data_IF_153791377417
#
_entry.id   IF_153791377417
#
_cell.length_a   1.000
_cell.length_b   1.000
_cell.length_c   1.000
_cell.angle_alpha   90.00
_cell.angle_beta   90.00
_cell.angle_gamma   90.00
#
_symmetry.space_group_name_H-M   'P 1'
#
loop_
_entity.id
_entity.type
_entity.pdbx_description
1 polymer ?
#
# COMPACT_ATOMS: atom_id res chain seq x y z
N UNK A 1 -23.27 3.41 -13.98
CA UNK A 1 -23.40 3.05 -12.97
C UNK A 1 -24.39 2.26 -12.06
N UNK A 2 -24.10 1.50 -10.72
CA UNK A 2 -25.24 0.84 -9.93
C UNK A 2 -25.45 1.64 -8.84
N UNK A 3 -26.75 1.57 -8.46
CA UNK A 3 -27.45 2.90 -7.90
C UNK A 3 -26.77 1.89 -6.75
N UNK A 4 -26.87 2.90 -5.40
CA UNK A 4 -26.42 2.47 -3.89
C UNK A 4 -27.83 1.61 -3.69
N UNK A 5 -27.71 0.70 -2.75
CA UNK A 5 -28.75 -0.05 -1.87
C UNK A 5 -29.05 1.28 -0.82
N UNK A 6 -30.20 0.45 0.02
CA UNK A 6 -30.59 1.67 1.15
C UNK A 6 -29.61 1.09 2.14
N UNK A 7 -28.89 -0.18 1.96
CA UNK A 7 -27.88 -0.90 3.52
C UNK A 7 -26.71 0.41 3.04
N UNK A 8 -26.52 -0.07 1.75
CA UNK A 8 -25.09 0.62 1.32
C UNK A 8 -25.41 2.79 1.81
N UNK A 9 -26.57 3.12 1.11
CA UNK A 9 -26.66 4.68 1.99
C UNK A 9 -26.64 5.05 3.18
N UNK A 10 -27.17 3.57 3.98
CA UNK A 10 -26.76 4.28 5.06
C UNK A 10 -25.48 3.68 5.76
N UNK A 11 -24.96 3.22 5.39
CA UNK A 11 -23.41 2.57 6.14
C UNK A 11 -22.38 3.65 5.45
N UNK A 12 -22.84 4.68 4.41
CA UNK A 12 -21.70 5.15 4.22
C UNK A 12 -22.43 6.89 4.09
N UNK A 13 -23.59 6.90 4.91
CA UNK A 13 -24.19 7.74 5.30
C UNK A 13 -22.88 9.94 5.55
N UNK A 14 -22.23 9.31 6.31
CA UNK A 14 -21.16 10.31 6.45
C UNK A 14 -20.27 10.40 5.42
N UNK A 15 -19.82 9.75 4.23
CA UNK A 15 -19.21 10.22 3.23
C UNK A 15 -19.97 11.05 2.26
N UNK A 16 -21.34 10.51 2.36
CA UNK A 16 -22.75 10.87 1.43
C UNK A 16 -23.13 12.32 1.72
N UNK A 17 -22.76 12.51 3.13
CA UNK A 17 -22.72 13.96 3.82
C UNK A 17 -21.69 15.19 3.64
N UNK A 18 -20.26 14.36 3.05
CA UNK A 18 -19.17 15.09 2.41
C UNK A 18 -19.44 15.79 1.07
N UNK A 19 -19.33 17.09 1.11
CA UNK A 19 -19.24 17.93 -0.30
C UNK A 19 -18.50 17.54 -1.27
N UNK A 20 -17.10 17.27 -1.07
CA UNK A 20 -16.26 16.89 -1.59
C UNK A 20 -16.28 15.18 -2.18
N UNK A 21 -16.81 14.34 -1.18
CA UNK A 21 -17.04 12.85 -1.60
C UNK A 21 -18.45 12.97 -2.18
N UNK A 22 -19.81 12.91 -1.46
CA UNK A 22 -20.75 13.37 -1.92
C UNK A 22 -21.06 11.40 -2.57
N UNK A 23 -22.59 11.55 -3.22
CA UNK A 23 -22.47 10.20 -3.59
C UNK A 23 -21.75 9.79 -4.92
N UNK A 24 -21.39 10.90 -5.56
CA UNK A 24 -20.49 10.44 -6.94
C UNK A 24 -19.30 9.71 -6.54
N UNK A 25 -18.68 10.85 -5.40
CA UNK A 25 -17.13 9.90 -4.93
C UNK A 25 -17.15 8.43 -4.36
N UNK A 26 -18.74 8.00 -3.54
CA UNK A 26 -18.96 7.08 -3.01
C UNK A 26 -19.72 5.86 -3.97
N UNK A 27 -19.60 6.70 -4.98
CA UNK A 27 -19.90 5.32 -6.25
C UNK A 27 -18.35 5.26 -7.05
N UNK A 28 -17.73 6.06 -6.94
CA UNK A 28 -16.44 5.53 -7.44
C UNK A 28 -15.65 5.34 -6.49
N UNK A 29 -15.65 4.57 -5.39
CA UNK A 29 -15.24 3.80 -4.52
C UNK A 29 -15.85 2.80 -4.73
N UNK A 30 -17.31 2.69 -4.58
CA UNK A 30 -17.86 1.50 -4.92
C UNK A 30 -17.28 0.85 -6.64
N UNK A 31 -16.78 1.42 -6.96
CA UNK A 31 -16.51 0.40 -8.52
C UNK A 31 -14.79 0.62 -8.69
N UNK A 32 -14.26 0.85 -7.39
CA UNK A 32 -12.51 1.00 -7.54
C UNK A 32 -12.11 -0.53 -7.33
N UNK A 33 -11.05 -0.80 -7.87
CA UNK A 33 -10.69 -2.41 -7.41
C UNK A 33 -8.74 -1.72 -6.92
N UNK A 34 -8.72 -2.01 -5.79
CA UNK A 34 -7.40 -1.80 -5.28
C UNK A 34 -6.86 -3.12 -4.97
N UNK A 35 -5.26 -2.71 -5.22
CA UNK A 35 -4.27 -3.97 -4.53
C UNK A 35 -3.76 -3.59 -3.28
N UNK A 36 -3.76 -4.31 -2.43
CA UNK A 36 -2.79 -4.75 -1.75
C UNK A 36 -1.93 -5.34 -1.24
N UNK A 37 -0.52 -5.41 -1.22
CA UNK A 37 0.79 -5.87 -1.46
C UNK A 37 1.31 -5.80 -0.45
N UNK A 38 1.45 -7.27 0.50
CA UNK A 38 1.59 -7.13 1.72
C UNK A 38 0.46 -6.61 2.93
N UNK A 39 0.04 -7.21 3.87
CA UNK A 39 -0.72 -7.35 4.87
C UNK A 39 -0.61 -7.96 6.35
N UNK A 40 0.79 -6.50 6.41
CA UNK A 40 1.43 -6.65 7.69
C UNK A 40 1.29 -5.61 8.17
N UNK A 41 1.90 -5.00 9.07
CA UNK A 41 1.89 -3.99 10.16
C UNK A 41 1.30 -2.50 9.46
N UNK A 42 1.70 -2.23 8.58
CA UNK A 42 1.10 -0.83 7.03
C UNK A 42 -0.32 -1.38 6.66
N UNK A 43 0.09 -2.60 6.10
CA UNK A 43 -0.99 -3.32 5.13
C UNK A 43 -2.34 -3.11 5.81
N UNK A 44 -2.32 -3.60 7.41
CA UNK A 44 -3.52 -3.90 8.19
C UNK A 44 -4.46 -2.47 8.65
N UNK A 45 -4.00 -1.19 9.15
CA UNK A 45 -5.16 -0.05 9.47
C UNK A 45 -5.27 -0.17 7.60
N UNK A 46 -4.95 -0.17 6.78
CA UNK A 46 -4.64 0.72 5.29
C UNK A 46 -5.82 -0.26 4.58
N UNK A 47 -5.93 -1.81 4.92
CA UNK A 47 -7.09 -2.23 4.58
C UNK A 47 -7.92 -2.26 4.99
N UNK A 48 -8.15 -2.32 6.24
CA UNK A 48 -9.45 -2.09 7.23
C UNK A 48 -10.11 -0.69 6.51
N UNK A 49 -9.64 0.50 6.81
CA UNK A 49 -10.30 2.03 6.08
C UNK A 49 -10.69 1.65 5.06
N UNK A 50 -9.86 0.88 3.97
CA UNK A 50 -10.36 1.25 2.46
C UNK A 50 -11.72 0.15 2.48
N UNK A 51 -11.67 -0.95 2.92
CA UNK A 51 -12.96 -1.50 3.32
C UNK A 51 -14.13 -0.94 3.89
N UNK A 52 -13.86 -0.23 5.06
CA UNK A 52 -14.75 0.39 6.12
C UNK A 52 -15.41 1.49 4.72
N UNK A 53 -14.96 2.15 4.04
CA UNK A 53 -14.79 3.20 3.44
C UNK A 53 -15.78 2.85 2.05
N UNK A 54 -16.13 1.43 1.52
CA UNK A 54 -16.96 0.81 0.59
C UNK A 54 -15.84 0.88 -0.50
N UNK A 55 -14.63 0.72 -0.44
CA UNK A 55 -14.01 0.33 -1.93
C UNK A 55 -14.47 -1.21 -2.35
N UNK A 56 -14.84 -1.00 -3.40
CA UNK A 56 -15.35 -2.36 -3.95
C UNK A 56 -15.02 -3.36 -4.26
N UNK A 57 -13.35 -3.76 -4.29
CA UNK A 57 -12.61 -4.93 -4.44
C UNK A 57 -11.60 -4.51 -4.12
N UNK A 58 -10.74 -5.27 -3.21
CA UNK A 58 -9.52 -4.94 -2.75
C UNK A 58 -8.92 -6.43 -2.34
N UNK A 59 -7.59 -6.22 -3.40
CA UNK A 59 -6.91 -7.71 -3.60
C UNK A 59 -5.76 -7.72 -2.43
N UNK A 60 -5.81 -8.98 -1.64
CA UNK A 60 -4.82 -8.93 -0.89
C UNK A 60 -3.15 -9.61 -1.11
N UNK A 61 -2.52 -9.87 -1.49
CA UNK A 61 -1.09 -10.41 -1.83
C UNK A 61 -0.27 -10.37 -0.47
N UNK A 62 0.32 -11.76 0.01
CA UNK A 62 0.90 -11.67 0.99
C UNK A 62 1.20 -13.76 0.98
N UNK A 63 2.48 -13.68 1.46
CA UNK A 63 2.70 -14.95 1.45
C UNK A 63 3.02 -15.66 3.32
N UNK A 64 3.32 -15.07 3.66
CA UNK A 64 3.35 -14.65 5.41
C UNK A 64 2.30 -15.37 5.97
N UNK A 65 2.57 -16.51 7.02
CA UNK A 65 1.30 -16.72 8.11
C UNK A 65 1.27 -15.85 9.35
N UNK A 66 0.23 -15.80 9.72
CA UNK A 66 0.07 -14.65 10.95
C UNK A 66 1.00 -15.19 12.29
N UNK A 67 1.94 -14.56 12.72
CA UNK A 67 2.79 -14.85 14.42
C UNK A 67 2.09 -14.04 15.17
N UNK A 68 2.53 -14.65 16.60
CA UNK A 68 1.94 -14.18 17.43
C UNK A 68 2.72 -12.78 18.00
N UNK A 69 3.91 -12.35 17.80
CA UNK A 69 4.74 -11.80 17.30
C UNK A 69 4.16 -10.83 16.71
N UNK A 70 3.20 -10.56 15.79
CA UNK A 70 3.37 -9.95 14.91
C UNK A 70 1.30 -8.90 14.95
N UNK A 71 1.09 -9.22 16.30
CA UNK A 71 -0.60 -8.89 16.61
C UNK A 71 -0.20 -7.75 17.57
N UNK A 72 0.57 -7.56 17.84
CA UNK A 72 1.31 -6.08 18.89
C UNK A 72 1.16 -4.83 17.23
N UNK A 73 1.18 -5.33 16.40
CA UNK A 73 0.82 -3.88 14.98
C UNK A 73 0.29 -4.29 14.07
N UNK A 74 -0.51 -5.82 14.03
CA UNK A 74 -1.54 -5.78 12.86
C UNK A 74 -2.33 -6.02 13.45
N UNK A 75 -2.64 -5.08 13.12
CA UNK A 75 -4.57 -5.31 13.80
C UNK A 75 -5.98 -5.83 13.23
N UNK A 76 -5.12 -6.21 11.87
CA UNK A 76 -6.53 -7.29 11.11
C UNK A 76 -6.32 -8.29 11.79
N UNK A 77 -5.16 -9.21 12.53
CA UNK A 77 -5.20 -10.33 12.65
C UNK A 77 -5.57 -10.45 13.87
N UNK A 78 -5.98 -11.84 14.43
CA UNK A 78 -6.31 -11.99 15.80
C UNK A 78 -5.76 -12.83 16.66
N UNK A 79 -5.38 -13.02 17.43
CA UNK A 79 -5.23 -14.47 18.17
C UNK A 79 -5.65 -15.74 18.06
N UNK A 80 -6.62 -15.65 17.65
CA UNK A 80 -7.40 -16.84 17.07
C UNK A 80 -7.06 -17.18 15.44
N UNK A 81 -6.42 -16.53 15.18
CA UNK A 81 -5.72 -16.74 13.29
C UNK A 81 -4.67 -16.94 13.61
N UNK A 82 -3.56 -16.79 14.30
CA UNK A 82 -2.12 -17.46 14.46
C UNK A 82 -2.05 -18.69 13.71
N UNK A 83 -0.94 -18.61 13.12
CA UNK A 83 -0.59 -19.68 11.84
C UNK A 83 -1.45 -19.86 10.77
N UNK A 84 -2.41 -19.01 11.01
CA UNK A 84 -3.03 -19.11 9.35
C UNK A 84 -2.59 -18.14 8.32
N UNK A 85 -2.69 -18.36 7.16
CA UNK A 85 -2.18 -17.55 5.79
C UNK A 85 -2.59 -15.96 6.19
N UNK A 86 -1.96 -14.93 6.60
CA UNK A 86 -2.36 -13.36 6.45
C UNK A 86 -3.49 -13.02 5.41
N UNK A 87 -3.26 -13.28 4.38
CA UNK A 87 -4.23 -12.97 3.24
C UNK A 87 -5.86 -13.70 3.58
N UNK A 88 -5.91 -15.15 4.10
CA UNK A 88 -6.83 -15.25 4.63
C UNK A 88 -7.96 -15.16 5.79
N UNK A 89 -6.66 -15.02 6.82
CA UNK A 89 -7.60 -14.20 8.30
C UNK A 89 -7.62 -12.31 7.89
N UNK A 90 -6.80 -11.69 6.85
CA UNK A 90 -7.22 -10.43 6.82
C UNK A 90 -8.45 -10.32 6.04
N UNK A 91 -9.06 -10.78 5.13
CA UNK A 91 -10.33 -11.71 4.04
C UNK A 91 -11.37 -11.90 5.23
N UNK A 92 -11.39 -12.55 6.07
CA UNK A 92 -12.24 -12.82 6.73
C UNK A 92 -12.20 -11.55 7.93
N UNK A 93 -11.63 -11.00 8.27
CA UNK A 93 -11.95 -9.42 9.09
C UNK A 93 -12.44 -8.24 8.38
N UNK A 94 -12.07 -8.16 6.74
CA UNK A 94 -12.47 -7.13 5.90
C UNK A 94 -14.01 -7.48 5.53
N UNK A 95 -14.09 -9.00 5.53
CA UNK A 95 -15.52 -9.12 4.83
C UNK A 95 -16.89 -8.80 6.68
N UNK A 96 -16.23 -9.52 7.46
CA UNK A 96 -16.88 -8.84 8.68
C UNK A 96 -17.31 -7.55 9.12
N UNK A 97 -15.86 -6.87 8.52
CA UNK A 97 -16.00 -4.84 8.78
C UNK A 97 -17.39 -4.71 7.74
N UNK A 98 -16.82 -4.82 6.44
CA UNK A 98 -17.90 -4.94 5.33
C UNK A 98 -18.60 -5.81 4.30
N UNK A 99 -19.79 -6.71 4.44
CA UNK A 99 -20.33 -7.95 3.55
C UNK A 99 -20.02 -7.07 1.89
N UNK A 100 -20.26 -5.95 1.82
CA UNK A 100 -20.49 -5.11 0.39
C UNK A 100 -18.77 -5.08 -0.29
N UNK A 101 -17.98 -5.53 0.58
CA UNK A 101 -16.80 -5.33 -0.39
C UNK A 101 -16.13 -6.75 -0.70
N UNK A 102 -15.84 -6.78 -2.05
CA UNK A 102 -15.21 -7.81 -2.61
C UNK A 102 -13.94 -8.22 -2.30
N UNK A 103 -13.39 -9.26 -1.63
CA UNK A 103 -12.21 -9.44 -1.33
C UNK A 103 -11.24 -10.40 -1.94
N UNK A 104 -10.24 -10.37 -2.77
CA UNK A 104 -9.49 -11.41 -3.43
C UNK A 104 -8.22 -11.50 -2.85
N UNK A 105 -7.89 -13.05 -2.67
CA UNK A 105 -6.57 -13.26 -1.97
C UNK A 105 -5.75 -13.79 -3.20
N UNK A 106 -4.59 -13.51 -2.73
CA UNK A 106 -2.99 -13.99 -3.17
C UNK A 106 -2.02 -14.38 -2.39
N UNK A 107 -1.88 -15.81 -1.78
CA UNK A 107 -1.03 -16.21 -0.74
C UNK A 107 0.50 -16.89 -1.55
N UNK A 108 1.08 -15.66 -1.74
CA UNK A 108 2.22 -16.05 -2.42
C UNK A 108 2.86 -14.39 -2.67
N UNK A 109 4.61 -14.33 -2.43
CA UNK A 109 5.32 -13.06 -2.92
C UNK A 109 4.97 -12.95 -4.07
N UNK A 110 4.63 -11.58 -4.29
CA UNK A 110 4.83 -10.42 -5.41
C UNK A 110 6.08 -10.05 -6.06
N UNK A 111 6.58 -11.15 -6.93
CA UNK A 111 7.85 -10.83 -7.40
C UNK A 111 7.52 -10.88 -9.46
N UNK A 112 8.82 -10.58 -9.94
CA UNK A 112 8.99 -10.33 -11.54
C UNK A 112 8.13 -11.31 -12.65
N UNK A 113 7.94 -12.82 -11.45
CA UNK A 113 7.24 -13.48 -12.26
C UNK A 113 5.51 -13.19 -12.70
N UNK A 114 4.81 -12.82 -11.52
CA UNK A 114 3.42 -12.84 -10.93
C UNK A 114 3.06 -11.11 -11.27
N UNK A 115 4.00 -9.75 -11.42
CA UNK A 115 3.42 -8.62 -10.78
C UNK A 115 2.78 -7.67 -11.51
N UNK A 116 3.36 -8.50 -12.84
CA UNK A 116 2.31 -7.56 -14.26
C UNK A 116 1.27 -7.92 -14.58
N UNK A 117 0.85 -9.25 -14.27
CA UNK A 117 -0.63 -9.65 -14.55
C UNK A 117 -1.38 -9.51 -13.28
N UNK A 118 -0.67 -9.64 -12.04
CA UNK A 118 -1.33 -8.99 -10.80
C UNK A 118 -1.99 -7.77 -11.09
N UNK A 119 -0.81 -6.50 -10.67
CA UNK A 119 -1.10 -5.20 -11.03
C UNK A 119 -2.03 -5.40 -11.77
N UNK A 120 -2.32 -5.70 -13.36
CA UNK A 120 -2.76 -5.15 -14.03
C UNK A 120 -4.63 -5.29 -14.03
N UNK A 121 -4.81 -5.83 -13.00
CA UNK A 121 -6.42 -6.46 -12.60
C UNK A 121 -6.66 -5.01 -11.89
N UNK A 122 -5.93 -4.37 -11.42
CA UNK A 122 -6.14 -2.87 -10.12
C UNK A 122 -6.49 -1.67 -11.02
N UNK A 123 -6.65 -0.70 -10.58
CA UNK A 123 -6.81 0.39 -10.98
C UNK A 123 -5.92 1.12 -10.01
N UNK A 124 -5.34 0.91 -8.81
CA UNK A 124 -4.65 1.37 -7.95
C UNK A 124 -3.66 0.49 -7.29
N UNK A 125 -2.62 0.58 -6.54
CA UNK A 125 -1.29 -0.22 -6.18
C UNK A 125 -1.06 0.66 -4.33
N UNK A 126 -1.26 -0.64 -3.31
CA UNK A 126 -0.52 0.02 -2.50
C UNK A 126 0.65 -0.68 -1.49
N UNK A 127 1.31 -0.42 -1.30
CA UNK A 127 2.58 -0.61 -0.97
C UNK A 127 2.53 -1.05 0.45
N UNK A 128 2.09 -2.00 1.64
CA UNK A 128 2.03 -2.08 2.59
C UNK A 128 3.89 -3.04 2.80
N UNK A 129 4.64 -3.44 2.19
CA UNK A 129 5.71 -4.31 2.67
C UNK A 129 7.16 -3.45 3.21
N UNK A 130 7.83 -4.78 4.01
CA UNK A 130 8.79 -3.96 4.66
C UNK A 130 9.92 -4.05 3.81
N UNK A 131 9.96 -5.01 2.37
CA UNK A 131 11.49 -5.35 2.08
C UNK A 131 11.47 -3.71 0.63
N UNK A 132 12.81 -3.69 0.67
CA UNK A 132 13.33 -2.97 -0.26
C UNK A 132 13.54 -3.56 -1.90
N UNK A 133 13.17 -4.97 -2.09
CA UNK A 133 12.97 -5.42 -3.36
C UNK A 133 11.44 -5.54 -3.56
N UNK A 134 11.09 -5.73 -2.86
CA UNK A 134 9.28 -5.40 -3.14
C UNK A 134 9.02 -3.96 -3.43
N UNK A 135 9.69 -3.18 -2.72
CA UNK A 135 9.43 -1.56 -3.19
C UNK A 135 9.45 -1.19 -4.62
N UNK A 136 11.08 -1.49 -5.03
CA UNK A 136 11.60 -1.58 -5.78
C UNK A 136 10.98 -2.05 -7.52
N UNK A 137 10.57 -3.12 -6.82
CA UNK A 137 9.18 -4.12 -8.13
C UNK A 137 7.78 -3.48 -8.14
N UNK A 138 7.24 -2.84 -7.04
CA UNK A 138 5.87 -2.16 -7.36
C UNK A 138 5.95 -1.38 -7.93
N UNK A 139 7.18 -0.25 -7.71
CA UNK A 139 7.34 0.68 -8.48
C UNK A 139 7.71 0.60 -9.77
N UNK A 140 8.11 -0.04 -10.45
CA UNK A 140 8.79 -0.40 -11.56
C UNK A 140 7.75 -0.84 -12.59
N UNK A 141 6.69 -2.30 -11.59
CA UNK A 141 5.71 -2.48 -12.40
C UNK A 141 4.08 -1.48 -12.39
N UNK A 142 3.53 -0.39 -11.61
CA UNK A 142 3.39 0.02 -11.46
C UNK A 142 3.29 1.07 -12.62
N UNK A 143 4.72 1.88 -12.85
CA UNK A 143 5.18 2.76 -13.52
C UNK A 143 4.95 2.09 -15.01
N UNK A 144 5.25 1.22 -15.28
CA UNK A 144 5.09 -0.07 -16.18
C UNK A 144 3.55 -0.20 -17.14
N UNK A 145 2.74 -0.03 -15.95
CA UNK A 145 1.57 0.07 -16.10
C UNK A 145 0.53 0.94 -16.32
N UNK A 146 0.89 1.97 -15.55
CA UNK A 146 0.21 2.93 -15.47
C UNK A 146 -0.63 3.10 -14.47
N UNK A 147 -0.13 2.20 -13.26
CA UNK A 147 -1.00 2.59 -12.20
C UNK A 147 -0.74 3.39 -11.26
N UNK A 148 -0.97 4.13 -10.10
CA UNK A 148 -1.18 4.76 -9.15
C UNK A 148 -0.12 4.01 -7.79
N UNK A 149 0.72 4.20 -7.10
CA UNK A 149 1.62 3.85 -6.18
C UNK A 149 1.43 4.74 -4.84
N UNK A 150 1.10 3.95 -4.25
CA UNK A 150 0.54 4.70 -2.66
C UNK A 150 1.56 4.08 -1.59
N UNK A 151 2.74 4.53 -1.19
CA UNK A 151 3.98 3.74 -0.66
C UNK A 151 3.94 4.58 0.56
N UNK A 152 4.14 3.48 1.81
CA UNK A 152 4.31 3.47 3.45
C UNK A 152 5.73 3.15 3.52
N UNK A 153 6.29 3.22 4.76
CA UNK A 153 7.23 2.88 4.93
C UNK A 153 7.67 3.49 6.98
N UNK A 154 8.00 2.11 7.50
CA UNK A 154 8.50 2.44 8.61
C UNK A 154 9.58 1.73 9.28
N UNK A 155 10.23 2.84 10.45
CA UNK A 155 11.95 2.36 11.02
C UNK A 155 11.61 2.82 12.45
N UNK A 156 11.84 1.83 13.34
CA UNK A 156 11.40 1.77 14.80
C UNK A 156 10.44 3.24 15.15
N UNK A 157 10.51 4.18 15.38
CA UNK A 157 9.56 5.28 15.26
C UNK A 157 9.16 6.49 14.72
N UNK A 158 10.07 6.08 13.31
CA UNK A 158 10.00 6.81 11.64
C UNK A 158 8.81 6.60 10.82
N UNK A 159 7.85 7.10 10.33
CA UNK A 159 7.53 6.41 9.04
C UNK A 159 7.40 7.68 7.84
N UNK A 160 6.99 7.05 7.04
CA UNK A 160 7.06 7.87 5.58
C UNK A 160 5.60 7.30 4.81
N UNK A 161 4.99 8.57 3.91
CA UNK A 161 3.93 8.16 3.28
C UNK A 161 4.36 8.93 1.64
N UNK A 162 4.11 8.25 0.44
CA UNK A 162 4.42 8.80 -0.52
C UNK A 162 3.50 8.83 -1.65
N UNK A 163 3.09 9.17 -2.62
CA UNK A 163 2.16 8.72 -4.20
C UNK A 163 2.67 8.69 -5.11
N UNK A 164 3.23 7.79 -5.82
CA UNK A 164 4.18 7.44 -7.16
C UNK A 164 2.62 7.64 -7.88
N UNK A 165 2.84 8.70 -8.96
CA UNK A 165 2.25 8.82 -10.12
C UNK A 165 2.59 8.57 -11.33
N UNK A 166 2.70 7.93 -12.26
CA UNK A 166 3.78 7.74 -13.53
C UNK A 166 3.62 8.97 -14.21
N UNK A 167 4.85 8.89 -14.45
CA UNK A 167 5.36 10.55 -15.33
C UNK A 167 5.66 11.23 -14.22
N UNK A 168 5.21 11.59 -13.15
CA UNK A 168 5.34 12.92 -12.31
C UNK A 168 6.11 12.66 -11.59
N UNK A 169 6.70 10.90 -11.06
CA UNK A 169 7.82 10.88 -10.49
C UNK A 169 7.72 9.07 -10.27
N UNK A 170 8.83 8.78 -9.45
CA UNK A 170 8.38 7.14 -8.86
C UNK A 170 9.85 7.42 -7.96
N UNK A 171 9.77 5.37 -7.37
CA UNK A 171 10.40 5.36 -6.05
C UNK A 171 12.04 5.60 -6.33
N UNK A 172 12.27 5.25 -7.80
CA UNK A 172 13.90 5.46 -8.43
C UNK A 172 14.53 7.05 -8.23
N UNK A 173 13.40 8.21 -8.37
CA UNK A 173 13.51 9.23 -8.38
C UNK A 173 14.06 9.64 -7.59
N UNK A 174 13.43 9.32 -5.87
CA UNK A 174 13.58 9.33 -4.75
C UNK A 174 14.62 8.84 -4.05
N UNK A 175 15.08 7.33 -4.63
CA UNK A 175 15.98 6.26 -3.63
C UNK A 175 16.44 5.87 -5.12
N UNK A 176 17.72 6.60 -5.86
CA UNK A 176 18.10 5.92 -7.21
C UNK A 176 19.06 4.62 -6.98
N UNK A 177 19.18 4.24 -5.69
CA UNK A 177 20.12 2.95 -5.34
C UNK A 177 19.30 2.32 -4.33
N UNK A 178 19.05 1.28 -4.25
CA UNK A 178 19.04 0.21 -2.56
C UNK A 178 20.29 0.61 -1.64
N UNK A 179 19.91 0.84 -0.40
CA UNK A 179 20.67 0.90 0.32
C UNK A 179 22.03 -0.65 0.13
N UNK A 180 23.08 0.06 0.82
CA UNK A 180 23.80 -1.39 0.58
C UNK A 180 24.01 -2.49 1.19
N UNK A 181 24.01 -3.95 1.04
CA UNK A 181 23.22 -5.15 1.98
C UNK A 181 23.69 -4.72 3.74
N UNK A 182 24.63 -4.21 3.72
CA UNK A 182 25.41 -4.60 4.85
C UNK A 182 24.74 -3.77 5.99
N UNK A 183 24.45 -2.82 5.52
CA UNK A 183 22.82 -1.58 5.89
C UNK A 183 21.71 -2.49 6.37
N UNK A 184 21.34 -3.84 5.44
CA UNK A 184 19.94 -3.86 5.30
C UNK A 184 20.02 -4.92 6.89
N UNK A 185 19.85 -4.26 8.06
CA UNK A 185 19.96 -5.06 9.25
C UNK A 185 18.39 -6.16 8.60
N UNK A 186 18.08 -7.25 9.37
CA UNK A 186 17.46 -8.32 10.00
C UNK A 186 16.37 -7.38 10.30
N UNK A 187 15.13 -7.15 9.25
CA UNK A 187 13.73 -6.56 10.01
C UNK A 187 12.90 -6.82 11.07
N UNK A 188 13.32 -8.14 11.40
CA UNK A 188 13.00 -9.08 12.33
C UNK A 188 13.52 -8.59 13.73
N UNK A 189 14.83 -8.37 13.29
CA UNK A 189 15.33 -7.53 15.12
C UNK A 189 15.73 -6.35 15.28
N UNK A 190 14.79 -5.60 14.37
CA UNK A 190 14.72 -4.04 14.51
C UNK A 190 13.17 -4.05 15.38
N UNK A 191 13.01 -3.48 16.39
CA UNK A 191 12.01 -3.23 17.13
C UNK A 191 11.14 -2.17 16.36
N UNK A 192 9.49 -2.16 16.25
CA UNK A 192 8.68 -1.08 15.51
C UNK A 192 7.21 -0.70 17.40
N UNK A 193 7.68 0.76 16.89
CA UNK A 193 6.71 1.09 17.51
C UNK A 193 5.27 0.93 17.70
N UNK A 194 4.21 0.24 18.36
CA UNK A 194 3.40 -0.65 17.91
C UNK A 194 2.13 0.37 17.28
N UNK A 195 2.14 1.60 17.60
CA UNK A 195 0.99 3.11 17.15
C UNK A 195 1.22 3.50 15.67
N UNK A 196 2.91 3.29 15.18
CA UNK A 196 3.36 4.26 14.48
C UNK A 196 2.67 3.30 12.79
N UNK A 197 2.72 2.29 12.75
CA UNK A 197 1.87 1.27 11.68
C UNK A 197 0.83 1.82 11.49
N UNK A 198 0.01 2.22 12.32
CA UNK A 198 -1.12 2.35 12.42
C UNK A 198 -2.07 3.97 11.85
N UNK A 199 -0.45 4.65 12.36
CA UNK A 199 -0.81 6.09 11.61
C UNK A 199 -0.64 6.28 10.20
N UNK A 200 0.64 5.67 9.77
CA UNK A 200 1.08 5.17 8.01
C UNK A 200 0.26 4.95 7.63
N UNK A 201 -0.18 3.37 7.83
CA UNK A 201 -0.85 2.93 6.91
C UNK A 201 -2.38 3.67 6.68
N UNK A 202 -2.88 4.56 7.85
CA UNK A 202 -4.49 5.19 7.64
C UNK A 202 -4.29 6.08 6.44
N UNK A 203 -2.91 6.87 6.68
CA UNK A 203 -2.72 7.75 5.92
C UNK A 203 -2.25 7.48 4.67
N UNK A 204 -2.02 6.05 4.60
CA UNK A 204 -1.88 5.08 2.58
C UNK A 204 -3.45 4.93 2.49
N UNK A 205 -4.64 4.91 3.38
CA UNK A 205 -5.73 4.69 2.98
C UNK A 205 -6.23 6.00 2.43
N UNK A 206 -5.72 7.09 3.33
CA UNK A 206 -6.21 8.74 2.99
C UNK A 206 -5.84 8.96 1.45
N UNK A 207 -4.72 8.46 1.22
CA UNK A 207 -3.87 8.63 -0.41
C UNK A 207 -5.06 8.30 -0.81
N UNK A 208 -5.11 7.11 -0.83
CA UNK A 208 -5.89 5.94 -1.98
C UNK A 208 -7.17 6.69 -2.14
N UNK A 209 -7.38 6.61 -0.72
CA UNK A 209 -9.74 7.76 -1.18
C UNK A 209 -9.25 8.89 -1.68
N UNK A 210 -8.61 9.26 -1.53
CA UNK A 210 -8.51 11.03 -2.78
C UNK A 210 -8.18 10.87 -4.12
N UNK A 211 -7.21 9.28 -4.26
CA UNK A 211 -6.91 9.16 -5.34
C UNK A 211 -7.69 8.38 -6.38
N UNK A 212 -9.05 7.88 -6.06
CA UNK A 212 -10.68 7.28 -6.44
C UNK A 212 -11.29 7.93 -6.72
N UNK A 213 -11.71 8.77 -5.57
CA UNK A 213 -12.90 9.88 -5.49
C UNK A 213 -11.94 11.10 -6.52
N UNK A 214 -10.87 11.27 -6.72
CA UNK A 214 -10.25 12.60 -7.30
C UNK A 214 -10.28 13.76 -6.66
N UNK A 215 -10.48 14.19 -5.62
CA UNK A 215 -10.34 14.71 -4.59
C UNK A 215 -9.71 15.10 -3.35
N UNK A 216 -9.33 16.12 -3.55
CA UNK A 216 -8.06 16.84 -2.20
C UNK A 216 -6.50 17.01 -2.91
N UNK A 217 -5.56 17.05 -2.57
CA UNK A 217 -4.09 16.72 -3.12
C UNK A 217 -3.53 15.60 -2.27
N UNK A 218 -3.09 14.70 -3.37
CA UNK A 218 -2.90 13.73 -2.92
C UNK A 218 -1.04 13.80 -2.51
N UNK A 219 -0.09 12.93 -2.14
CA UNK A 219 1.38 13.49 -1.80
C UNK A 219 2.49 13.34 -3.13
N UNK A 220 1.84 13.21 -4.37
CA UNK A 220 2.70 12.89 -5.37
C UNK A 220 3.65 13.77 -5.34
N UNK A 221 4.86 13.66 -5.65
CA UNK A 221 6.04 13.97 -5.65
C UNK A 221 6.39 15.24 -3.88
N UNK A 222 5.44 14.30 -2.80
CA UNK A 222 5.34 14.56 -1.73
C UNK A 222 5.97 13.63 -0.56
N UNK A 223 7.09 13.69 0.18
CA UNK A 223 7.62 12.60 1.03
C UNK A 223 6.81 13.38 2.43
N UNK A 224 5.86 12.95 3.01
CA UNK A 224 5.13 13.12 4.81
C UNK A 224 6.17 12.44 5.08
N UNK A 225 6.59 12.59 6.11
CA UNK A 225 7.90 12.10 7.57
C UNK A 225 6.87 12.70 8.79
N UNK A 226 7.03 11.16 9.67
CA UNK A 226 6.66 11.12 10.93
C UNK A 226 7.19 10.63 11.92
N UNK A 227 7.60 11.75 12.91
CA UNK A 227 8.32 11.16 14.51
C UNK A 227 7.65 10.73 14.69
N UNK A 228 7.16 9.40 15.80
CA UNK A 228 6.02 9.26 16.67
C UNK A 228 6.61 9.51 17.90
N UNK A 229 7.84 9.76 18.27
CA UNK A 229 7.85 9.93 19.42
C UNK A 229 7.97 11.42 20.06
N UNK A 230 8.58 12.41 19.01
CA UNK A 230 8.32 13.93 18.81
C UNK A 230 6.70 14.06 18.58
N UNK A 231 5.85 13.52 17.63
CA UNK A 231 4.81 13.66 17.53
C UNK A 231 5.08 14.95 16.45
N UNK A 232 5.97 15.19 15.30
CA UNK A 232 6.28 15.61 14.48
C UNK A 232 5.78 15.61 12.89
N UNK A 233 4.78 16.42 11.94
CA UNK A 233 4.97 15.40 10.79
C UNK A 233 5.75 16.95 9.94
N UNK A 234 6.47 16.17 9.17
CA UNK A 234 7.52 17.02 8.02
C UNK A 234 7.46 16.45 6.33
N UNK A 235 6.83 17.73 5.47
CA UNK A 235 6.76 17.35 4.28
C UNK A 235 8.44 17.96 3.34
N UNK A 236 8.54 16.83 2.43
CA UNK A 236 9.70 17.51 1.93
C UNK A 236 9.38 16.93 0.54
N UNK A 237 9.53 17.71 -0.43
CA UNK A 237 9.02 17.67 -1.73
C UNK A 237 10.71 17.48 -3.05
N UNK A 238 9.97 16.35 -3.76
CA UNK A 238 11.09 15.79 -4.97
C UNK A 238 10.54 16.39 -5.89
N UNK A 239 11.26 15.58 -7.09
CA UNK A 239 11.12 16.14 -8.25
C UNK A 239 11.31 15.22 -9.36
N UNK A 240 11.15 14.74 -10.51
CA UNK A 240 10.66 13.92 -10.92
C UNK A 240 12.71 13.76 -11.72
N UNK A 241 13.25 12.72 -11.48
CA UNK A 241 14.73 12.73 -12.40
C UNK A 241 14.81 12.76 -13.66
N UNK A 242 15.13 13.57 -14.39
CA UNK A 242 15.07 13.32 -16.28
C UNK A 242 15.87 12.11 -16.88
N UNK A 243 17.25 12.23 -15.95
CA UNK A 243 18.10 10.85 -15.98
C UNK A 243 17.72 9.43 -15.08
N UNK A 244 16.48 9.13 -14.65
CA UNK A 244 15.90 8.43 -14.16
C UNK A 244 15.96 6.90 -14.94
N UNK A 245 16.32 5.95 -14.65
CA UNK A 245 16.55 4.76 -15.89
C UNK A 245 14.60 4.22 -16.10
N UNK A 246 14.22 4.35 -15.24
CA UNK A 246 13.06 4.10 -15.35
C UNK A 246 11.53 5.19 -15.72
N UNK A 247 11.60 6.16 -15.56
CA UNK A 247 10.62 7.19 -15.71
C UNK A 247 11.51 8.64 -16.04
N UNK A 248 12.43 8.50 -16.77
CA UNK A 248 12.86 9.86 -17.19
C UNK A 248 12.77 9.82 -18.76
N UNK A 249 13.59 10.34 -19.55
CA UNK A 249 13.23 10.70 -20.55
C UNK A 249 13.65 10.42 -21.93
N UNK A 250 15.15 9.93 -21.62
CA UNK A 250 15.65 7.83 -22.16
C UNK A 250 15.68 7.25 -20.84
N UNK A 251 14.16 6.47 -20.83
CA UNK A 251 14.69 4.98 -20.04
C UNK A 251 15.26 3.90 -20.46
N UNK A 252 16.10 3.50 -19.78
CA UNK A 252 16.64 2.16 -19.86
C UNK A 252 15.79 0.78 -19.44
N UNK A 253 14.62 0.73 -18.50
CA UNK A 253 14.28 -0.28 -17.43
C UNK A 253 12.92 -0.19 -18.61
N UNK A 254 12.68 -0.97 -19.19
CA UNK A 254 11.41 -1.80 -19.92
C UNK A 254 10.52 -2.86 -19.44
N UNK A 255 11.12 -3.89 -18.79
CA UNK A 255 10.63 -4.91 -18.04
C UNK A 255 11.54 -5.20 -16.66
N UNK A 256 10.42 -6.17 -15.82
CA UNK A 256 10.93 -6.21 -14.63
C UNK A 256 12.18 -6.91 -14.33
N UNK A 257 12.90 -7.10 -13.37
CA UNK A 257 13.89 -8.13 -13.34
C UNK A 257 14.22 -8.64 -11.91
N UNK A 258 14.77 -9.78 -11.62
CA UNK A 258 15.16 -10.04 -10.51
C UNK A 258 15.84 -9.01 -9.18
N UNK A 259 14.59 -8.43 -8.38
CA UNK A 259 14.53 -7.05 -7.15
C UNK A 259 15.78 -7.87 -6.46
N UNK A 260 15.77 -9.21 -6.13
CA UNK A 260 16.27 -10.09 -4.73
C UNK A 260 18.01 -9.59 -5.14
N UNK A 261 18.34 -9.88 -6.21
CA UNK A 261 19.29 -9.79 -7.03
C UNK A 261 19.99 -8.51 -7.26
N UNK A 262 18.76 -7.88 -7.56
CA UNK A 262 19.39 -6.15 -7.63
C UNK A 262 19.47 -5.38 -6.45
N UNK A 263 18.43 -5.81 -5.43
CA UNK A 263 19.24 -5.35 -4.30
C UNK A 263 20.12 -6.20 -3.46
N UNK A 264 20.81 -7.34 -3.82
CA UNK A 264 21.66 -8.00 -2.75
C UNK A 264 20.77 -8.55 -1.57
N UNK A 265 19.61 -8.63 -1.82
CA UNK A 265 19.20 -9.18 -0.37
C UNK A 265 18.78 -11.11 -0.43
N UNK A 266 19.31 -11.46 0.83
CA UNK A 266 19.60 -13.01 1.11
C UNK A 266 17.59 -13.81 1.00
N UNK A 267 16.74 -13.85 0.18
CA UNK A 267 15.87 -14.57 0.08
C UNK A 267 15.99 -15.87 1.75
N UNK A 268 15.10 -14.94 2.41
CA UNK A 268 14.77 -15.58 3.99
C UNK A 268 13.78 -16.80 3.70
N UNK A 269 14.58 -17.93 3.59
CA UNK A 269 14.40 -19.18 4.32
C UNK A 269 12.48 -19.28 4.98
#
# INVERSE_FOLDING_TARGET
MKAMSPEERERYSRHLALEEIGPAGQERLLAARVLMVGVGALGSPAAMYLAAAGVGTIGLADHDRVRLSNLQRQVVHRTATVGALKVEAAAETLRALNPGVQVETLAAAVDEGNAMELLARFDLVVDGTDSFSARYLLSDASYLLGKPLVHGSIFRFEGQVTVFLPGQGCYRCLYPQPPPPDMLGDSDQVGVFAALPGVIGTIQAAETLKLITAEGEPLVNRVLLHDAMAMTFRELRYRRNPSCPLCGDHPTIRRLVDYVAFTGATVAS
#
